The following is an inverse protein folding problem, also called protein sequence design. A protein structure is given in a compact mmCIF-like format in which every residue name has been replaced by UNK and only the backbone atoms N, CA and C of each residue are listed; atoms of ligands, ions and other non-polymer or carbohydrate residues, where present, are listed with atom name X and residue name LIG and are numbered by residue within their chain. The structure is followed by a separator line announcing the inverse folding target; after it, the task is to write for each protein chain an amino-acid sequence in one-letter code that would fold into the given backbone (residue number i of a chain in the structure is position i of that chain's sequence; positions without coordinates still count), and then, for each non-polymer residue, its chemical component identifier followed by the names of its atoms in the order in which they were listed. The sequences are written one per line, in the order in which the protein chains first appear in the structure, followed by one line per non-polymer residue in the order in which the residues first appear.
data_IF_356594125305
#
_entry.id   IF_356594125305
#
_cell.length_a   1.000
_cell.length_b   1.000
_cell.length_c   1.000
_cell.angle_alpha   90.00
_cell.angle_beta   90.00
_cell.angle_gamma   90.00
#
_symmetry.space_group_name_H-M   'P 1'
#
loop_
_entity.id
_entity.type
_entity.pdbx_description
1 polymer ?
#
# COMPACT_ATOMS: atom_id res chain seq x y z
N UNK A 1 -2.47 21.87 16.06
CA UNK A 1 -2.95 21.39 15.18
C UNK A 1 -3.59 19.56 15.63
N UNK A 2 -4.44 19.93 15.25
CA UNK A 2 -4.95 17.97 15.42
C UNK A 2 -4.97 17.38 14.69
N UNK A 3 -4.07 16.65 14.67
CA UNK A 3 -4.12 15.33 14.08
C UNK A 3 -4.70 14.52 14.72
N UNK A 4 -6.41 14.10 14.22
CA UNK A 4 -7.06 13.39 14.26
C UNK A 4 -6.32 11.79 14.26
N UNK A 5 -6.30 10.88 14.64
CA UNK A 5 -5.49 9.74 14.85
C UNK A 5 -6.57 8.83 13.94
N UNK A 6 -5.42 7.98 12.98
CA UNK A 6 -6.72 7.15 12.36
C UNK A 6 -7.43 5.66 13.03
N UNK A 7 -8.46 6.05 12.48
CA UNK A 7 -9.83 4.97 12.97
C UNK A 7 -9.63 3.70 13.59
N UNK A 8 -9.94 3.40 14.34
CA UNK A 8 -9.53 2.04 14.40
C UNK A 8 -10.32 0.92 13.54
N UNK A 9 -11.39 1.45 13.07
CA UNK A 9 -12.24 0.51 12.28
C UNK A 9 -12.37 0.68 10.79
N UNK A 10 -11.56 1.88 10.28
CA UNK A 10 -11.07 1.78 8.87
C UNK A 10 -9.49 2.23 9.00
N UNK A 11 -8.55 0.82 9.06
CA UNK A 11 -6.96 1.21 8.99
C UNK A 11 -6.65 1.60 8.04
N UNK A 12 -5.16 1.53 7.86
CA UNK A 12 -4.79 2.20 6.70
C UNK A 12 -4.48 1.02 6.14
N UNK A 13 -3.90 0.88 4.66
CA UNK A 13 -3.36 -0.54 4.15
C UNK A 13 -2.29 -0.14 4.26
N UNK A 14 -1.34 -1.47 4.37
CA UNK A 14 0.09 -1.49 4.65
C UNK A 14 0.44 -1.76 3.46
N UNK A 15 1.60 -0.94 3.03
CA UNK A 15 2.47 -1.32 1.68
C UNK A 15 2.74 -2.91 1.62
N UNK A 16 3.01 -3.22 0.79
CA UNK A 16 4.39 -4.70 -0.03
C UNK A 16 5.18 -4.40 0.42
N UNK A 17 6.30 -5.50 1.23
CA UNK A 17 7.69 -5.41 1.26
C UNK A 17 8.36 -5.75 0.06
N UNK A 18 9.18 -4.70 -0.38
CA UNK A 18 10.07 -4.81 -1.68
C UNK A 18 10.74 -6.16 -1.71
N UNK A 19 10.63 -6.64 -2.39
CA UNK A 19 11.67 -7.73 -2.11
C UNK A 19 13.31 -7.51 -2.35
N UNK A 20 13.84 -8.43 -1.45
CA UNK A 20 15.66 -8.32 -2.01
C UNK A 20 16.15 -8.49 -2.87
N UNK A 21 17.40 -7.79 -3.50
CA UNK A 21 17.96 -8.46 -4.03
C UNK A 21 18.73 -10.05 -4.06
N UNK A 22 19.03 -10.38 -2.91
CA UNK A 22 18.54 -11.39 -2.92
C UNK A 22 17.83 -12.87 -3.09
N UNK A 23 16.15 -11.97 -2.75
CA UNK A 23 15.37 -12.87 -3.45
C UNK A 23 15.38 -12.94 -4.85
N UNK A 24 15.75 -11.92 -5.51
CA UNK A 24 16.00 -12.12 -7.15
C UNK A 24 17.11 -13.45 -7.59
N UNK A 25 16.33 -14.15 -8.48
CA UNK A 25 16.70 -15.05 -9.04
C UNK A 25 17.41 -14.96 -9.92
N UNK A 26 17.86 -13.76 -9.78
CA UNK A 26 19.09 -12.93 -10.57
C UNK A 26 19.69 -14.02 -12.23
N UNK A 27 18.68 -15.04 -12.60
CA UNK A 27 19.02 -15.48 -13.77
C UNK A 27 17.63 -15.54 -15.36
N UNK A 28 17.49 -14.35 -14.88
CA UNK A 28 15.97 -14.26 -15.58
C UNK A 28 14.70 -14.91 -15.84
N UNK A 29 14.39 -15.12 -14.26
CA UNK A 29 13.26 -16.04 -13.72
C UNK A 29 11.75 -15.45 -14.32
N UNK A 30 11.12 -16.03 -15.32
CA UNK A 30 9.53 -15.40 -15.40
C UNK A 30 8.46 -16.05 -14.79
N UNK A 31 7.74 -15.23 -13.93
CA UNK A 31 7.26 -14.16 -13.88
C UNK A 31 8.49 -13.81 -13.03
N UNK A 32 9.37 -12.64 -12.76
CA UNK A 32 9.96 -12.44 -11.77
C UNK A 32 9.35 -11.68 -10.29
N UNK A 33 10.31 -11.75 -9.31
CA UNK A 33 9.36 -11.09 -7.80
C UNK A 33 9.22 -9.98 -8.50
N UNK A 34 9.94 -9.13 -8.67
CA UNK A 34 9.10 -7.52 -8.63
C UNK A 34 8.00 -7.50 -10.08
N UNK A 35 7.88 -8.52 -10.39
CA UNK A 35 6.23 -8.88 -10.79
C UNK A 35 5.66 -8.64 -10.39
N UNK A 36 5.56 -10.06 -9.38
CA UNK A 36 4.85 -10.17 -8.13
C UNK A 36 4.42 -8.72 -7.40
N UNK A 37 5.74 -8.44 -6.52
CA UNK A 37 5.58 -6.89 -6.09
C UNK A 37 4.82 -5.61 -6.86
N UNK A 38 4.90 -5.56 -7.96
CA UNK A 38 4.42 -4.46 -9.11
C UNK A 38 2.96 -4.79 -8.91
N UNK A 39 2.43 -6.00 -8.85
CA UNK A 39 0.73 -6.38 -8.90
C UNK A 39 0.05 -5.96 -7.50
N UNK A 40 1.00 -6.05 -6.72
CA UNK A 40 0.56 -5.79 -5.36
C UNK A 40 0.70 -4.89 -4.70
N UNK A 41 1.84 -4.06 -4.94
CA UNK A 41 1.90 -3.08 -4.77
C UNK A 41 0.62 -1.70 -5.91
N UNK A 42 0.16 -2.40 -6.64
CA UNK A 42 -0.58 -1.53 -7.58
C UNK A 42 -1.94 -1.76 -6.92
N UNK A 43 -2.30 -2.69 -6.12
CA UNK A 43 -3.48 -3.18 -5.05
C UNK A 43 -3.36 -2.05 -4.57
N UNK A 44 -2.03 -2.12 -3.39
CA UNK A 44 -1.95 -0.95 -2.48
C UNK A 44 -2.24 -0.05 -2.59
N UNK A 45 -1.87 0.33 -3.65
CA UNK A 45 -2.03 2.01 -4.36
C UNK A 45 -3.30 2.35 -4.55
N UNK A 46 -4.19 1.68 -4.99
CA UNK A 46 -5.38 1.59 -5.34
C UNK A 46 -6.40 1.69 -4.01
N UNK A 47 -5.99 0.98 -3.06
CA UNK A 47 -6.81 1.04 -1.94
C UNK A 47 -5.77 2.14 -0.98
N UNK A 48 -5.52 2.44 -0.65
CA UNK A 48 -4.35 3.57 -0.11
C UNK A 48 -5.06 4.86 -0.63
N UNK A 49 -5.21 4.90 -2.03
CA UNK A 49 -5.96 6.12 -2.74
C UNK A 49 -7.43 6.26 -1.91
N UNK A 50 -8.24 5.02 -2.16
CA UNK A 50 -9.63 5.11 -1.31
C UNK A 50 -9.52 5.54 0.00
N UNK A 51 -8.58 4.82 0.53
CA UNK A 51 -8.76 5.38 2.43
C UNK A 51 -8.32 6.72 2.36
N UNK A 52 -7.17 7.34 1.66
CA UNK A 52 -6.84 8.76 2.01
C UNK A 52 -8.29 9.37 1.70
N UNK A 53 -8.70 9.33 0.46
CA UNK A 53 -10.59 10.04 0.19
C UNK A 53 -11.32 9.64 1.07
N UNK A 54 -11.56 8.40 2.23
CA UNK A 54 -12.47 8.50 3.44
C UNK A 54 -11.55 9.13 4.12
N UNK A 55 -10.54 9.15 4.26
CA UNK A 55 -9.97 10.31 5.74
C UNK A 55 -10.22 11.24 5.87
N UNK A 56 -9.96 11.79 4.35
CA UNK A 56 -9.74 13.39 3.90
C UNK A 56 -11.58 13.95 3.98
N UNK A 57 -12.64 13.10 3.48
CA UNK A 57 -13.61 13.22 4.15
C UNK A 57 -14.00 13.46 5.09
N UNK A 58 -14.19 12.50 5.89
CA UNK A 58 -13.72 12.24 7.56
C UNK A 58 -13.72 14.03 8.07
N UNK A 59 -12.25 14.10 8.02
CA UNK A 59 -11.39 14.96 8.40
C UNK A 59 -12.05 16.65 7.94
N UNK A 60 -12.89 16.57 7.05
CA UNK A 60 -13.49 17.45 6.37
C UNK A 60 -15.40 17.84 7.47
N UNK A 61 -15.63 16.74 7.87
CA UNK A 61 -16.35 16.43 8.12
C UNK A 61 -17.16 16.55 9.68
N UNK A 62 -15.68 16.89 10.64
CA UNK A 62 -15.75 17.70 11.82
C UNK A 62 -15.08 18.81 11.88
#
# INVERSE_FOLDING_TARGET
MPSTPPDPSDPEPQAPLAPGDDECCGNGCDPCIFDFYAIERERFLKEHKAWQDRQAARTAKD
#
